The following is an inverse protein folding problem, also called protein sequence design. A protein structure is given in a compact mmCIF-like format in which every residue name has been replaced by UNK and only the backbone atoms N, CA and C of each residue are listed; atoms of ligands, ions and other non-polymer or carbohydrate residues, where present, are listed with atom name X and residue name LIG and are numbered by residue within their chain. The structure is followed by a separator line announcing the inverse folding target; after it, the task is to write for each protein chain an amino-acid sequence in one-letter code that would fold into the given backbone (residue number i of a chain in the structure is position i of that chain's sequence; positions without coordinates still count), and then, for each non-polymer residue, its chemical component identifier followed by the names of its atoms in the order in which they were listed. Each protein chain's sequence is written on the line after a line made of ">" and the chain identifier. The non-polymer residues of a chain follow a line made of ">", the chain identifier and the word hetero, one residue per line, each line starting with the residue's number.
data_IF_271414068328
#
_entry.id   IF_271414068328
#
_cell.length_a   1.000
_cell.length_b   1.000
_cell.length_c   1.000
_cell.angle_alpha   90.00
_cell.angle_beta   90.00
_cell.angle_gamma   90.00
#
_symmetry.space_group_name_H-M   'P 1'
#
loop_
_entity.id
_entity.type
_entity.pdbx_description
1 polymer ?
#
# COMPACT_ATOMS: atom_id res chain seq x y z
N UNK A 1 37.09 57.41 16.40
CA UNK A 1 36.51 56.58 15.06
C UNK A 1 34.91 56.73 15.44
N UNK A 2 33.84 57.61 14.47
CA UNK A 2 33.53 58.18 13.78
C UNK A 2 33.13 56.65 12.71
N UNK A 3 31.84 56.66 12.18
CA UNK A 3 30.47 57.37 11.57
C UNK A 3 29.65 56.29 11.15
N UNK A 4 28.23 56.34 11.38
CA UNK A 4 27.25 56.43 10.41
C UNK A 4 27.00 55.26 9.53
N UNK A 5 25.98 55.07 9.04
CA UNK A 5 24.78 55.84 8.67
C UNK A 5 23.29 54.49 8.76
N UNK A 6 22.84 54.42 9.68
CA UNK A 6 21.15 55.57 8.93
C UNK A 6 20.10 55.08 7.53
N UNK A 7 19.18 54.39 8.07
CA UNK A 7 17.91 54.66 7.86
C UNK A 7 17.61 54.05 6.42
N UNK A 8 16.24 53.72 6.03
CA UNK A 8 15.08 53.91 6.40
C UNK A 8 13.89 52.97 6.25
N UNK A 9 12.82 53.29 6.62
CA UNK A 9 11.17 52.51 6.46
C UNK A 9 10.92 53.41 4.99
N UNK A 10 9.85 52.50 4.23
CA UNK A 10 8.51 52.56 3.69
C UNK A 10 8.41 53.42 2.22
N UNK A 11 7.32 53.11 2.28
CA UNK A 11 6.38 52.49 1.32
C UNK A 11 5.96 53.03 -0.23
N UNK A 12 4.72 52.15 -0.96
CA UNK A 12 3.72 52.67 -1.93
C UNK A 12 4.00 51.95 -3.03
N UNK A 13 2.96 52.00 -3.95
CA UNK A 13 2.25 51.71 -4.09
C UNK A 13 1.08 50.93 -5.18
N UNK A 14 0.00 50.95 -5.12
CA UNK A 14 -0.69 50.32 -5.96
C UNK A 14 -0.82 50.54 -7.08
N UNK A 15 -0.90 49.81 -8.09
CA UNK A 15 -1.26 50.35 -9.90
C UNK A 15 -1.71 48.90 -10.42
N UNK A 16 -3.18 49.23 -10.65
CA UNK A 16 -4.30 48.46 -11.39
C UNK A 16 -3.38 48.98 -12.94
N UNK A 17 -3.35 48.28 -13.82
CA UNK A 17 -3.70 47.87 -14.87
C UNK A 17 -3.91 47.32 -16.19
N UNK A 18 -5.21 46.96 -16.15
CA UNK A 18 -5.27 45.85 -17.52
C UNK A 18 -5.17 46.89 -18.71
N UNK A 19 -4.23 46.06 -19.53
CA UNK A 19 -4.15 46.22 -21.05
C UNK A 19 -3.74 44.78 -21.58
N UNK A 20 -5.60 44.90 -22.74
CA UNK A 20 -5.62 43.86 -23.78
C UNK A 20 -4.21 43.58 -24.55
N UNK A 21 -4.28 42.09 -24.68
CA UNK A 21 -3.35 41.74 -25.40
C UNK A 21 -3.97 40.69 -25.79
N UNK A 22 -4.28 41.13 -27.47
CA UNK A 22 -4.82 39.97 -28.26
C UNK A 22 -3.45 38.78 -28.62
N UNK A 23 -3.22 37.78 -28.10
CA UNK A 23 -2.77 36.92 -28.82
C UNK A 23 -3.20 35.60 -29.62
N UNK A 24 -3.50 35.49 -30.94
CA UNK A 24 -4.26 34.76 -31.64
C UNK A 24 -3.09 33.41 -31.85
N UNK A 25 -3.47 32.60 -30.87
CA UNK A 25 -2.89 31.07 -30.98
C UNK A 25 -4.06 30.12 -31.34
N UNK A 26 -3.74 30.02 -32.72
CA UNK A 26 -4.47 28.76 -32.93
C UNK A 26 -4.65 27.55 -32.40
N UNK A 27 -5.94 27.15 -31.48
CA UNK A 27 -5.59 26.46 -31.07
C UNK A 27 -6.75 25.17 -31.59
N UNK A 28 -5.95 24.30 -31.97
CA UNK A 28 -6.84 23.40 -32.45
C UNK A 28 -7.93 22.64 -31.18
N UNK A 29 -9.18 22.73 -31.85
CA UNK A 29 -10.46 21.75 -31.28
C UNK A 29 -9.80 20.37 -30.30
N UNK A 30 -8.94 20.50 -29.22
CA UNK A 30 -9.40 19.01 -28.59
C UNK A 30 -10.28 18.87 -28.08
N UNK A 31 -11.46 18.16 -28.20
CA UNK A 31 -12.79 18.40 -26.91
C UNK A 31 -12.51 18.07 -26.22
N UNK A 32 -13.17 19.44 -24.89
CA UNK A 32 -13.09 19.62 -23.97
C UNK A 32 -13.24 18.47 -23.00
N UNK A 33 -14.40 17.44 -23.62
CA UNK A 33 -15.12 16.32 -22.86
C UNK A 33 -14.16 15.57 -22.51
N UNK A 34 -12.94 15.32 -23.18
CA UNK A 34 -12.39 14.08 -22.68
C UNK A 34 -11.43 14.29 -21.58
N UNK A 35 -11.38 15.78 -20.96
CA UNK A 35 -10.13 16.20 -20.27
C UNK A 35 -11.13 15.81 -18.46
N UNK A 36 -12.51 15.55 -18.87
CA UNK A 36 -13.20 15.60 -17.58
C UNK A 36 -13.16 14.50 -16.49
N UNK A 37 -12.73 13.63 -17.45
CA UNK A 37 -12.49 11.72 -16.52
C UNK A 37 -11.49 11.77 -15.73
N UNK A 38 -11.89 12.44 -14.65
CA UNK A 38 -11.13 11.68 -13.46
C UNK A 38 -10.78 12.92 -12.22
N UNK A 39 -11.24 13.41 -11.91
CA UNK A 39 -11.30 14.53 -10.30
C UNK A 39 -12.38 13.69 -9.44
N UNK A 40 -11.81 12.26 -9.28
CA UNK A 40 -12.09 11.52 -7.47
C UNK A 40 -11.21 12.82 -6.83
N UNK A 41 -12.12 13.10 -6.62
CA UNK A 41 -12.36 14.29 -5.13
C UNK A 41 -11.08 13.68 -4.45
N UNK A 42 -9.75 13.93 -4.70
CA UNK A 42 -8.10 13.93 -3.64
C UNK A 42 -8.22 15.40 -2.78
N UNK A 43 -9.07 15.49 -1.70
CA UNK A 43 -8.97 16.46 -0.82
C UNK A 43 -7.75 16.53 -0.24
N UNK A 44 -6.55 15.90 -0.25
CA UNK A 44 -5.22 16.50 0.22
C UNK A 44 -4.04 16.15 -0.67
N UNK A 45 -2.97 16.99 -0.52
CA UNK A 45 -1.62 16.79 -1.36
C UNK A 45 -1.04 15.73 -0.33
N UNK A 46 -0.13 15.03 -1.21
CA UNK A 46 0.38 13.94 -0.62
C UNK A 46 1.25 13.62 0.80
N UNK A 47 1.55 15.55 0.80
CA UNK A 47 2.74 15.76 1.88
C UNK A 47 1.91 16.00 3.02
N UNK A 48 0.88 16.53 2.41
CA UNK A 48 -0.42 17.40 3.61
C UNK A 48 -1.28 16.49 4.29
N UNK A 49 -1.27 15.35 3.51
CA UNK A 49 -2.18 14.70 3.80
C UNK A 49 -2.34 14.20 5.51
N UNK A 50 -3.29 13.89 6.06
CA UNK A 50 -3.55 13.57 7.76
C UNK A 50 -3.48 12.27 7.90
N UNK A 51 -1.93 11.44 7.93
CA UNK A 51 -2.26 10.13 7.84
C UNK A 51 -2.82 9.84 8.90
N UNK A 52 -2.33 10.04 10.03
CA UNK A 52 -2.88 9.54 11.31
C UNK A 52 -5.02 9.38 11.44
N UNK A 53 -5.60 10.45 10.74
CA UNK A 53 -6.84 10.70 10.57
C UNK A 53 -7.18 9.35 9.38
N UNK A 54 -6.30 9.20 8.61
CA UNK A 54 -6.65 8.21 7.25
C UNK A 54 -5.90 6.64 7.80
N UNK A 55 -5.07 5.94 9.28
CA UNK A 55 -5.39 5.07 9.71
C UNK A 55 -6.51 4.77 10.88
N UNK A 56 -7.08 5.37 11.62
CA UNK A 56 -8.00 5.63 12.64
C UNK A 56 -9.27 5.15 11.83
N UNK A 57 -9.21 5.94 10.67
CA UNK A 57 -10.62 5.84 9.83
C UNK A 57 -10.82 4.26 9.55
N UNK A 58 -9.49 3.83 8.61
CA UNK A 58 -9.09 2.60 7.94
C UNK A 58 -9.46 1.75 9.41
N UNK A 59 -8.24 1.89 10.84
CA UNK A 59 -8.62 0.55 11.95
C UNK A 59 -10.09 0.97 12.30
N UNK A 60 -10.82 1.80 12.53
CA UNK A 60 -12.55 1.29 13.01
C UNK A 60 -13.11 0.26 11.86
N UNK A 61 -12.47 0.05 10.61
CA UNK A 61 -13.65 -0.22 9.98
C UNK A 61 -12.92 -1.63 10.36
N UNK A 62 -11.93 -1.88 9.73
CA UNK A 62 -11.09 -3.54 10.15
C UNK A 62 -11.37 -3.90 11.43
N UNK A 63 -11.39 -2.96 12.83
CA UNK A 63 -12.50 -3.42 13.99
C UNK A 63 -13.49 -3.72 13.80
N UNK A 64 -14.55 -3.47 12.56
CA UNK A 64 -15.93 -3.64 12.53
C UNK A 64 -15.74 -5.06 11.58
N UNK A 65 -15.09 -5.50 11.11
CA UNK A 65 -15.09 -6.47 10.46
C UNK A 65 -14.92 -7.70 11.05
N UNK A 66 -13.56 -7.30 11.85
CA UNK A 66 -13.48 -8.78 13.20
C UNK A 66 -14.24 -8.86 14.25
N UNK A 67 -15.26 -7.91 14.57
CA UNK A 67 -16.34 -7.96 15.40
C UNK A 67 -17.42 -8.74 14.44
N UNK A 68 -17.92 -8.51 13.17
CA UNK A 68 -18.31 -9.43 12.15
C UNK A 68 -18.09 -10.84 12.06
N UNK A 69 -17.07 -11.08 11.96
CA UNK A 69 -16.40 -12.32 11.99
C UNK A 69 -16.25 -13.17 13.03
N UNK A 70 -15.83 -12.60 13.87
CA UNK A 70 -16.23 -12.87 15.35
C UNK A 70 -17.64 -13.61 15.72
N UNK A 71 -18.36 -12.93 15.47
CA UNK A 71 -19.80 -12.99 15.35
C UNK A 71 -20.90 -14.05 14.73
N UNK A 72 -19.88 -14.18 13.47
CA UNK A 72 -20.06 -15.15 12.04
C UNK A 72 -21.50 -13.99 11.57
N UNK A 73 -21.42 -12.66 11.67
CA UNK A 73 -22.39 -12.09 10.54
C UNK A 73 -21.66 -12.12 9.37
N UNK A 74 -21.26 -12.99 8.03
CA UNK A 74 -20.58 -13.32 6.80
C UNK A 74 -21.26 -11.77 6.08
N UNK A 75 -22.79 -11.70 6.45
CA UNK A 75 -23.44 -10.75 5.34
C UNK A 75 -22.72 -9.46 5.74
N UNK A 76 -22.59 -8.58 7.08
CA UNK A 76 -21.87 -7.37 7.09
C UNK A 76 -20.55 -7.33 6.97
N UNK A 77 -20.16 -8.97 7.42
CA UNK A 77 -18.56 -9.21 7.31
C UNK A 77 -18.03 -8.41 5.80
N UNK A 78 -18.61 -8.79 4.90
CA UNK A 78 -18.56 -8.70 3.24
C UNK A 78 -18.64 -7.51 3.12
N UNK A 79 -20.05 -6.92 3.42
CA UNK A 79 -20.67 -5.44 2.88
C UNK A 79 -19.18 -4.21 3.70
N UNK A 80 -18.97 -4.88 4.91
CA UNK A 80 -17.78 -4.06 5.45
C UNK A 80 -16.40 -4.11 4.67
N UNK A 81 -16.18 -5.31 4.17
CA UNK A 81 -14.61 -5.63 3.47
C UNK A 81 -14.72 -4.44 2.07
N UNK A 82 -16.00 -4.73 1.38
CA UNK A 82 -16.44 -3.69 0.00
C UNK A 82 -16.05 -2.99 0.32
N UNK A 83 -16.79 -1.80 1.18
CA UNK A 83 -16.68 -0.25 1.86
C UNK A 83 -14.93 -0.17 1.89
N UNK A 84 -13.79 -1.02 2.73
CA UNK A 84 -12.61 -0.84 2.87
C UNK A 84 -12.27 -0.66 1.81
N UNK A 85 -12.38 -1.74 0.69
CA UNK A 85 -11.56 -2.44 -0.47
C UNK A 85 -11.72 -0.44 -1.10
N UNK A 86 -13.18 0.40 -1.18
CA UNK A 86 -13.53 1.64 -2.12
C UNK A 86 -13.43 2.23 -1.35
N UNK A 87 -12.76 2.22 -0.10
CA UNK A 87 -12.42 3.66 1.02
C UNK A 87 -11.20 4.31 0.08
N UNK A 88 -11.05 5.62 0.06
CA UNK A 88 -9.65 6.61 -0.45
C UNK A 88 -8.66 6.37 0.98
N UNK A 89 -9.11 6.57 2.25
CA UNK A 89 -8.24 5.81 3.42
C UNK A 89 -7.64 4.96 3.06
N UNK A 90 -8.12 3.87 2.59
CA UNK A 90 -7.27 2.50 2.25
C UNK A 90 -6.21 2.03 1.45
N UNK A 91 -7.15 3.11 0.17
CA UNK A 91 -6.14 3.22 -0.92
C UNK A 91 -4.95 3.55 -0.52
N UNK A 92 -5.06 5.43 -0.22
CA UNK A 92 -3.68 6.20 0.34
C UNK A 92 -3.06 5.20 1.10
N UNK A 93 -3.45 4.57 2.27
CA UNK A 93 -2.35 3.53 3.38
C UNK A 93 -2.03 2.25 2.45
N UNK A 94 -3.01 1.92 1.72
CA UNK A 94 -1.89 0.44 0.29
C UNK A 94 -0.36 1.06 0.04
N UNK A 95 -0.79 2.27 -1.15
CA UNK A 95 0.09 3.13 -1.85
C UNK A 95 1.14 3.38 -1.25
N UNK A 96 0.71 4.35 -0.08
CA UNK A 96 2.61 4.80 0.83
C UNK A 96 2.97 3.59 1.85
N UNK A 97 2.61 2.38 1.83
CA UNK A 97 3.00 1.17 2.48
C UNK A 97 4.09 0.57 1.31
N UNK A 98 3.47 0.63 0.40
CA UNK A 98 4.35 -0.07 -1.10
C UNK A 98 5.85 0.64 -1.28
N UNK A 99 5.38 2.18 -1.07
CA UNK A 99 6.38 3.06 -2.14
C UNK A 99 7.09 3.48 -0.88
N UNK A 100 6.79 3.68 0.51
CA UNK A 100 7.61 4.09 1.87
C UNK A 100 7.90 3.32 2.39
N UNK A 101 7.05 2.58 3.10
CA UNK A 101 7.04 1.59 4.31
C UNK A 101 8.22 0.69 4.03
N UNK A 102 7.52 -0.43 2.94
CA UNK A 102 8.49 -1.67 2.61
C UNK A 102 9.36 -1.40 2.29
N UNK A 103 10.61 -2.50 2.82
CA UNK A 103 12.12 -3.00 2.79
C UNK A 103 12.57 -2.58 0.81
N UNK A 104 11.73 -3.52 0.19
CA UNK A 104 11.53 -3.51 -1.12
C UNK A 104 11.05 -2.67 -1.84
N UNK A 105 10.61 -0.96 -1.35
CA UNK A 105 10.14 0.12 -2.13
C UNK A 105 10.80 0.35 -3.76
N UNK A 106 11.69 -0.48 -3.10
CA UNK A 106 12.80 0.69 -4.51
C UNK A 106 12.81 -0.88 -5.99
N UNK A 107 11.82 -2.01 -5.78
CA UNK A 107 12.36 -2.50 -6.66
C UNK A 107 11.04 -2.60 -7.65
N UNK A 108 11.62 -2.61 -8.71
CA UNK A 108 11.05 -2.46 -10.07
C UNK A 108 10.38 -4.04 -10.59
N UNK A 109 8.80 -3.80 -10.78
CA UNK A 109 8.47 -4.62 -11.42
C UNK A 109 8.79 -4.95 -12.95
N UNK A 110 7.87 -5.45 -13.44
CA UNK A 110 8.13 -6.22 -15.15
C UNK A 110 7.89 -4.59 -15.86
N UNK A 111 7.26 -3.43 -15.43
CA UNK A 111 7.07 -2.07 -15.82
C UNK A 111 8.27 -0.84 -15.50
N UNK A 112 9.47 -1.61 -15.25
CA UNK A 112 10.58 -0.68 -15.00
C UNK A 112 10.59 0.14 -13.88
N UNK A 113 9.26 0.32 -13.65
CA UNK A 113 8.68 1.82 -12.53
C UNK A 113 9.40 0.84 -11.04
N UNK A 114 10.36 1.60 -10.71
CA UNK A 114 10.94 1.50 -9.27
C UNK A 114 10.23 2.33 -7.98
N UNK A 115 10.11 3.64 -8.53
CA UNK A 115 9.67 4.71 -7.43
C UNK A 115 8.85 5.30 -8.41
N UNK A 116 7.56 6.27 -7.35
CA UNK A 116 6.53 6.92 -7.89
C UNK A 116 6.93 8.09 -7.24
N UNK A 117 6.81 9.31 -8.39
CA UNK A 117 6.50 10.75 -7.66
C UNK A 117 5.16 11.17 -6.83
N UNK A 118 5.15 12.15 -6.36
CA UNK A 118 4.17 12.69 -5.33
C UNK A 118 2.48 12.85 -6.35
N UNK A 119 2.75 13.16 -7.06
CA UNK A 119 1.36 13.15 -7.93
C UNK A 119 1.13 11.44 -8.64
N UNK A 120 1.63 10.70 -8.94
CA UNK A 120 1.71 9.26 -9.73
C UNK A 120 1.35 9.00 -8.65
N UNK A 121 1.68 8.64 -6.78
CA UNK A 121 1.36 8.37 -5.85
C UNK A 121 -0.30 8.39 -5.54
N UNK A 122 -0.45 9.65 -5.58
CA UNK A 122 -1.99 10.42 -6.00
C UNK A 122 -3.24 9.83 -6.64
N UNK A 123 -2.64 9.78 -7.76
CA UNK A 123 -3.47 9.03 -8.71
C UNK A 123 -3.18 7.57 -9.13
N UNK A 124 -2.37 6.77 -8.42
CA UNK A 124 -2.32 5.39 -8.07
C UNK A 124 -3.42 4.76 -6.99
N UNK A 125 -3.45 5.38 -6.02
CA UNK A 125 -4.52 5.93 -4.72
C UNK A 125 -5.98 5.78 -5.54
N UNK A 126 -5.92 6.86 -6.22
CA UNK A 126 -7.50 7.32 -6.97
C UNK A 126 -7.55 5.92 -8.02
N UNK A 127 -7.01 5.38 -8.73
CA UNK A 127 -7.07 4.51 -10.04
C UNK A 127 -6.90 3.36 -9.08
N UNK A 128 -6.70 2.97 -8.33
CA UNK A 128 -6.19 1.40 -7.63
C UNK A 128 -8.12 0.71 -7.29
N UNK A 129 -8.17 0.21 -8.25
CA UNK A 129 -9.05 -0.79 -8.38
C UNK A 129 -8.57 -2.42 -8.78
N UNK A 130 -9.39 -3.23 -7.37
CA UNK A 130 -9.46 -4.70 -7.50
C UNK A 130 -9.55 -5.49 -8.84
N UNK A 131 -10.96 -5.10 -9.77
CA UNK A 131 -11.14 -5.85 -10.19
C UNK A 131 -9.85 -5.38 -11.76
N UNK A 132 -10.21 -6.46 -12.82
CA UNK A 132 -9.46 -6.47 -14.07
C UNK A 132 -8.28 -7.69 -13.75
N UNK A 133 -7.36 -8.20 -14.71
CA UNK A 133 -6.67 -8.57 -14.78
C UNK A 133 -5.34 -8.33 -13.82
N UNK A 134 -4.38 -9.43 -13.29
CA UNK A 134 -3.04 -9.05 -12.49
C UNK A 134 -1.85 -8.72 -13.86
N UNK A 135 -1.05 -7.71 -14.16
CA UNK A 135 0.23 -7.91 -14.78
C UNK A 135 1.23 -8.74 -14.05
N UNK A 136 1.56 -9.43 -15.24
CA UNK A 136 2.71 -10.49 -15.11
C UNK A 136 3.82 -9.92 -13.72
N UNK A 137 4.55 -11.16 -13.19
CA UNK A 137 5.27 -10.61 -12.25
C UNK A 137 6.80 -11.02 -12.91
N UNK A 138 7.54 -9.99 -12.65
CA UNK A 138 9.13 -9.92 -12.86
C UNK A 138 9.87 -11.19 -12.41
N UNK A 139 10.26 -12.08 -13.10
CA UNK A 139 11.27 -13.66 -12.46
C UNK A 139 12.60 -12.69 -11.86
N UNK A 140 13.18 -13.23 -10.86
CA UNK A 140 14.78 -12.65 -10.27
C UNK A 140 14.86 -13.44 -9.33
N UNK A 141 16.24 -14.45 -10.22
CA UNK A 141 16.95 -14.95 -9.44
C UNK A 141 17.45 -14.64 -8.41
N UNK A 142 17.55 -15.17 -7.20
CA UNK A 142 17.90 -14.90 -5.79
C UNK A 142 18.99 -16.00 -5.40
N UNK A 143 20.52 -16.45 -5.13
CA UNK A 143 21.39 -17.58 -5.19
C UNK A 143 21.18 -17.72 -3.48
N UNK A 144 21.11 -18.88 -2.86
CA UNK A 144 20.78 -19.64 -1.71
C UNK A 144 22.48 -18.64 -0.93
N UNK A 145 21.80 -18.39 0.40
CA UNK A 145 23.17 -17.78 1.03
C UNK A 145 23.60 -19.41 1.46
N UNK A 146 25.35 -20.05 1.20
CA UNK A 146 25.87 -20.62 1.59
C UNK A 146 25.72 -21.80 0.29
N UNK A 147 25.25 -21.51 -0.57
CA UNK A 147 24.97 -22.34 -1.91
C UNK A 147 24.77 -21.34 -3.42
N UNK A 148 26.18 -21.06 -3.75
CA UNK A 148 26.23 -20.14 -4.88
C UNK A 148 25.77 -20.75 -6.07
N UNK A 149 25.43 -22.25 -6.09
CA UNK A 149 25.07 -23.01 -7.27
C UNK A 149 23.65 -23.01 -7.83
N UNK A 150 22.85 -22.90 -5.99
CA UNK A 150 21.32 -23.22 -6.22
C UNK A 150 20.74 -21.76 -6.03
N UNK A 151 19.78 -21.17 -7.07
CA UNK A 151 18.98 -19.85 -6.91
C UNK A 151 17.14 -20.40 -6.62
N UNK A 152 17.16 -19.38 -5.77
CA UNK A 152 15.66 -19.70 -5.67
C UNK A 152 14.85 -18.40 -6.34
N UNK A 153 14.01 -18.51 -6.95
CA UNK A 153 13.14 -17.67 -7.68
C UNK A 153 12.55 -16.48 -7.01
N UNK A 154 12.27 -15.41 -7.74
CA UNK A 154 11.37 -14.49 -6.87
C UNK A 154 10.61 -13.58 -7.88
N UNK A 155 9.45 -14.35 -7.61
CA UNK A 155 8.51 -12.87 -8.61
C UNK A 155 8.19 -11.55 -7.85
N UNK A 156 8.61 -10.65 -8.72
CA UNK A 156 8.61 -9.48 -8.34
C UNK A 156 6.92 -8.52 -8.80
N UNK A 157 6.05 -8.41 -8.30
CA UNK A 157 4.92 -7.67 -9.32
C UNK A 157 5.39 -6.05 -9.17
N UNK A 158 4.56 -5.42 -10.19
CA UNK A 158 4.49 -3.91 -10.20
C UNK A 158 3.94 -3.28 -9.27
N UNK A 159 4.39 -2.08 -9.09
CA UNK A 159 3.95 -1.06 -7.78
C UNK A 159 2.15 -1.16 -7.58
N UNK A 160 1.69 -1.06 -8.83
CA UNK A 160 -0.27 -1.30 -8.92
C UNK A 160 -0.38 -2.59 -8.39
N UNK A 161 0.15 -3.95 -8.62
CA UNK A 161 -0.35 -5.03 -7.97
C UNK A 161 0.17 -5.43 -6.85
N UNK A 162 1.15 -4.87 -6.37
CA UNK A 162 2.00 -4.62 -4.43
C UNK A 162 0.36 -3.77 -3.81
N UNK A 163 0.44 -2.93 -4.86
CA UNK A 163 -0.87 -1.95 -3.82
C UNK A 163 -2.23 -2.41 -3.24
N UNK A 164 -2.72 -3.25 -4.66
CA UNK A 164 -3.68 -3.78 -4.99
C UNK A 164 -3.70 -4.80 -3.83
N UNK A 165 -2.67 -5.85 -3.85
CA UNK A 165 -2.28 -6.76 -3.13
C UNK A 165 -2.45 -6.52 -1.24
N UNK A 166 -1.70 -5.29 -1.17
CA UNK A 166 -1.81 -4.77 0.25
C UNK A 166 -2.72 -4.39 0.64
N UNK A 167 -3.63 -3.36 -0.22
CA UNK A 167 -5.87 -3.03 0.28
C UNK A 167 -6.25 -4.16 0.45
N UNK A 168 -6.40 -5.27 -0.42
CA UNK A 168 -6.98 -6.52 -0.62
C UNK A 168 -6.31 -7.47 1.00
N UNK A 169 -5.19 -7.63 1.36
CA UNK A 169 -4.47 -7.57 3.03
C UNK A 169 -5.39 -7.11 4.05
N UNK A 170 -5.38 -5.74 3.66
CA UNK A 170 -5.85 -4.78 5.06
C UNK A 170 -7.47 -5.30 4.99
N UNK A 171 -8.35 -5.84 4.14
CA UNK A 171 -9.60 -6.39 4.40
C UNK A 171 -9.67 -8.08 4.59
N UNK A 172 -9.08 -8.47 4.67
CA UNK A 172 -8.54 -9.51 4.60
C UNK A 172 -8.22 -10.44 6.13
N UNK A 173 -7.10 -9.77 6.38
CA UNK A 173 -6.73 -9.54 7.82
C UNK A 173 -7.34 -9.65 8.80
N UNK A 174 -8.41 -8.83 9.41
CA UNK A 174 -9.44 -8.62 10.37
C UNK A 174 -10.05 -10.28 10.68
N UNK A 175 -10.93 -10.64 9.06
CA UNK A 175 -11.13 -11.37 9.30
C UNK A 175 -10.46 -12.76 9.59
N UNK A 176 -9.52 -13.11 9.09
CA UNK A 176 -9.21 -13.84 9.40
C UNK A 176 -8.07 -14.36 10.96
N UNK A 177 -7.58 -13.19 11.54
CA UNK A 177 -7.40 -12.69 12.86
C UNK A 177 -8.43 -13.05 13.82
N UNK A 178 -9.68 -13.26 13.31
CA UNK A 178 -10.65 -13.46 14.39
C UNK A 178 -11.04 -15.14 14.14
N UNK A 179 -10.74 -15.80 13.14
CA UNK A 179 -10.66 -17.45 13.24
C UNK A 179 -9.44 -17.59 13.37
N UNK A 180 -7.70 -17.42 13.67
CA UNK A 180 -6.67 -17.91 13.80
C UNK A 180 -6.76 -18.38 15.24
N UNK A 181 -6.05 -19.94 15.48
CA UNK A 181 -5.95 -20.20 16.81
C UNK A 181 -4.78 -19.40 17.13
N UNK A 182 -4.64 -19.31 18.33
CA UNK A 182 -3.66 -18.87 19.38
C UNK A 182 -2.57 -19.25 19.22
N UNK A 183 -2.01 -20.63 18.59
CA UNK A 183 -0.63 -21.18 18.35
C UNK A 183 -0.73 -21.07 16.69
N UNK A 184 -0.75 -20.17 16.29
CA UNK A 184 -0.71 -19.93 14.75
C UNK A 184 0.41 -18.88 14.79
N UNK A 185 1.33 -18.97 14.38
CA UNK A 185 2.38 -17.91 13.91
C UNK A 185 2.96 -17.66 12.85
N UNK A 186 2.24 -18.04 11.89
CA UNK A 186 3.20 -17.70 10.79
C UNK A 186 2.54 -16.40 9.80
N UNK A 187 3.26 -14.95 9.84
CA UNK A 187 2.99 -14.41 8.73
C UNK A 187 1.72 -13.25 8.99
N UNK A 188 1.40 -13.40 10.61
CA UNK A 188 0.44 -12.79 11.16
C UNK A 188 1.10 -11.18 11.78
N UNK A 189 0.01 -10.43 11.94
CA UNK A 189 0.32 -8.96 12.44
C UNK A 189 1.14 -9.46 14.28
N UNK A 190 2.00 -8.65 14.51
CA UNK A 190 2.27 -9.00 16.12
C UNK A 190 2.84 -10.00 16.59
N UNK A 191 2.86 -11.39 15.95
CA UNK A 191 4.12 -12.49 16.02
C UNK A 191 4.68 -12.61 15.08
N UNK A 192 5.68 -13.22 15.62
CA UNK A 192 7.11 -13.61 15.05
C UNK A 192 7.26 -15.30 15.05
N UNK A 193 8.68 -15.34 14.58
CA UNK A 193 8.93 -16.78 14.72
C UNK A 193 9.32 -17.20 15.88
N UNK A 194 10.44 -16.39 16.84
CA UNK A 194 10.64 -16.01 18.38
C UNK A 194 9.45 -16.64 18.90
N UNK A 195 7.84 -16.18 19.31
CA UNK A 195 7.15 -16.35 19.66
C UNK A 195 6.66 -17.72 19.41
N UNK A 196 7.07 -18.65 18.27
CA UNK A 196 6.76 -19.75 18.29
C UNK A 196 7.57 -20.84 18.92
N UNK A 197 8.75 -20.06 18.90
CA UNK A 197 10.24 -20.98 19.82
C UNK A 197 9.63 -20.68 21.53
N UNK A 198 9.64 -19.91 21.81
CA UNK A 198 8.89 -19.34 22.84
C UNK A 198 7.77 -20.21 23.62
N UNK A 199 6.67 -20.85 22.70
CA UNK A 199 5.55 -21.41 23.18
C UNK A 199 6.12 -22.84 23.10
N UNK A 200 6.98 -23.07 22.32
CA UNK A 200 7.61 -24.29 21.90
C UNK A 200 8.64 -25.09 23.28
N UNK A 201 9.22 -24.07 23.67
CA UNK A 201 10.39 -23.78 24.66
C UNK A 201 9.12 -24.50 25.86
N UNK A 202 8.47 -23.30 26.71
CA UNK A 202 7.50 -23.58 27.76
C UNK A 202 6.69 -24.60 27.68
N UNK A 203 6.24 -25.64 26.56
CA UNK A 203 5.42 -26.99 25.93
C UNK A 203 6.46 -27.76 26.52
N UNK A 204 7.86 -27.80 26.55
CA UNK A 204 8.29 -28.92 26.66
C UNK A 204 9.10 -28.64 28.20
N UNK A 205 9.09 -27.64 28.35
CA UNK A 205 9.63 -27.58 30.22
C UNK A 205 8.76 -27.94 31.31
N UNK A 206 7.56 -28.42 30.91
CA UNK A 206 6.02 -28.54 31.61
C UNK A 206 6.37 -30.21 31.81
N UNK A 207 6.67 -31.20 30.77
CA UNK A 207 6.56 -32.55 31.07
C UNK A 207 7.03 -32.74 29.68
N UNK A 208 7.83 -34.07 29.66
CA UNK A 208 8.45 -35.04 29.23
C UNK A 208 7.69 -35.08 27.58
N UNK A 209 8.07 -34.65 26.24
CA UNK A 209 6.92 -34.78 25.20
C UNK A 209 8.17 -35.63 24.29
N UNK A 210 7.14 -36.35 23.31
CA UNK A 210 7.55 -36.68 22.03
C UNK A 210 7.20 -35.20 21.35
N UNK A 211 7.79 -34.94 19.60
CA UNK A 211 7.99 -34.44 18.92
C UNK A 211 7.63 -35.03 17.39
N UNK A 212 6.64 -34.54 16.84
CA UNK A 212 6.02 -35.52 15.53
C UNK A 212 6.63 -34.28 14.45
N UNK A 213 7.50 -34.54 13.87
CA UNK A 213 7.83 -33.51 12.71
C UNK A 213 7.31 -33.95 11.59
N UNK A 214 6.30 -33.04 10.67
CA UNK A 214 5.38 -33.08 9.23
C UNK A 214 6.13 -32.15 8.50
N UNK A 215 6.66 -32.66 7.34
CA UNK A 215 7.22 -31.63 6.38
C UNK A 215 6.15 -31.65 4.53
N UNK A 216 5.58 -30.26 4.44
CA UNK A 216 4.53 -30.33 3.93
C UNK A 216 5.13 -29.93 2.61
N UNK A 217 5.25 -30.88 1.58
CA UNK A 217 5.83 -30.49 0.03
C UNK A 217 4.61 -29.66 -0.74
N UNK A 218 5.37 -28.57 -0.87
CA UNK A 218 4.04 -27.81 -2.03
C UNK A 218 4.99 -27.97 -3.36
N UNK A 219 3.93 -28.64 -4.43
CA UNK A 219 4.06 -28.62 -5.56
C UNK A 219 3.70 -27.42 -6.10
N UNK A 220 4.80 -27.34 -6.87
CA UNK A 220 4.86 -26.25 -7.99
C UNK A 220 4.60 -26.65 -9.32
N UNK A 221 3.44 -27.06 -9.66
CA UNK A 221 2.86 -26.95 -10.87
C UNK A 221 2.90 -25.83 -11.59
N UNK A 222 3.29 -25.87 -12.72
CA UNK A 222 3.63 -24.39 -13.76
C UNK A 222 2.29 -24.79 -14.31
N UNK A 223 1.37 -24.09 -14.10
CA UNK A 223 0.22 -23.78 -15.01
C UNK A 223 0.44 -22.56 -15.70
N UNK A 224 0.76 -23.42 -17.02
CA UNK A 224 1.12 -22.42 -18.13
C UNK A 224 0.19 -22.79 -18.65
N UNK A 225 -1.35 -22.72 -18.98
CA UNK A 225 -1.91 -22.57 -19.75
C UNK A 225 -2.58 -21.29 -20.65
N UNK A 226 -2.87 -21.59 -21.83
CA UNK A 226 -1.88 -21.23 -23.10
C UNK A 226 -2.84 -19.50 -23.48
#
# INVERSE_FOLDING_TARGET
>A
MLEGLSKKQTPRVMSRICRRGHCSLEGKVVNSSEYVMSQQNVRYEWNETPWRKLEKSSFKLQKRIYRASKCNDIKKMHKLQRLLLKSTSARMLAVRRVTQDNRGKKTAGIDGKANLNQKERLQLACSLDIKGKAKPSRRVWIPKPGKPSERRPLGIPTISCRAKQTLVKMALEPEWEAKFEPNTYGFRCGRSCHDAIKAIFYALCKKSAFILEHVFKLKNELICEA
#
